data_IF_430613929519
#
_entry.id   IF_430613929519
#
_cell.length_a   1.000
_cell.length_b   1.000
_cell.length_c   1.000
_cell.angle_alpha   90.00
_cell.angle_beta   90.00
_cell.angle_gamma   90.00
#
_symmetry.space_group_name_H-M   'P 1'
#
loop_
_entity.id
_entity.type
_entity.pdbx_description
1 polymer ?
#
# COMPACT_ATOMS: atom_id res chain seq x y z
N UNK A 1 22.66 -13.77 -1.05
CA UNK A 1 21.62 -14.07 -2.12
C UNK A 1 20.22 -13.86 -1.45
N UNK A 2 20.16 -13.49 -0.38
CA UNK A 2 18.23 -13.26 0.16
C UNK A 2 18.12 -11.72 -0.38
N UNK A 3 18.64 -11.16 0.15
CA UNK A 3 18.67 -9.54 -0.22
C UNK A 3 18.38 -9.02 -1.59
N UNK A 4 18.92 -9.60 -2.20
CA UNK A 4 18.96 -9.33 -4.13
C UNK A 4 17.68 -10.19 -4.42
N UNK A 5 17.10 -10.67 -4.20
CA UNK A 5 16.09 -11.66 -4.04
C UNK A 5 14.67 -10.71 -3.81
N UNK A 6 14.85 -9.77 -2.69
CA UNK A 6 14.11 -9.02 -2.08
C UNK A 6 13.87 -7.82 -3.11
N UNK A 7 14.79 -7.20 -3.52
CA UNK A 7 15.46 -6.53 -4.37
C UNK A 7 14.61 -6.22 -5.39
N UNK A 8 14.86 -7.78 -6.37
CA UNK A 8 14.27 -8.24 -7.85
C UNK A 8 12.70 -8.39 -7.48
N UNK A 9 12.10 -8.64 -6.86
CA UNK A 9 10.44 -9.07 -6.56
C UNK A 9 10.06 -7.01 -6.49
N UNK A 10 10.81 -6.56 -5.57
CA UNK A 10 10.61 -5.36 -5.50
C UNK A 10 10.69 -4.27 -6.82
N UNK A 11 11.59 -4.55 -7.23
CA UNK A 11 11.46 -3.84 -9.09
C UNK A 11 10.76 -4.00 -9.94
N UNK A 12 10.26 -5.52 -9.82
CA UNK A 12 9.06 -6.67 -11.09
C UNK A 12 7.72 -6.37 -10.11
N UNK A 13 7.28 -5.82 -9.32
CA UNK A 13 6.54 -5.50 -8.39
C UNK A 13 5.89 -3.86 -9.06
N UNK A 14 7.08 -2.97 -8.87
CA UNK A 14 6.89 -1.45 -9.42
C UNK A 14 6.81 -1.48 -10.89
N UNK A 15 7.31 -2.34 -11.93
CA UNK A 15 6.73 -2.50 -13.16
C UNK A 15 6.13 -3.05 -13.56
N UNK A 16 5.38 -3.75 -12.66
CA UNK A 16 4.07 -4.64 -13.18
C UNK A 16 3.42 -3.70 -14.03
N UNK A 17 2.45 -4.43 -15.00
CA UNK A 17 1.35 -4.17 -15.51
C UNK A 17 0.22 -3.62 -14.17
N UNK A 18 -0.41 -2.60 -14.77
CA UNK A 18 -2.10 -2.68 -13.66
C UNK A 18 -2.51 -3.77 -13.44
N UNK A 19 -2.95 -4.22 -12.09
CA UNK A 19 -3.33 -5.06 -11.80
C UNK A 19 -4.41 -4.89 -12.36
N UNK A 20 -6.05 -5.77 -13.00
CA UNK A 20 -6.93 -6.07 -13.54
C UNK A 20 -8.09 -5.94 -12.23
N UNK A 21 -8.06 -5.96 -11.36
CA UNK A 21 -8.80 -6.24 -9.81
C UNK A 21 -9.12 -5.02 -9.39
N UNK A 22 -8.08 -5.25 -8.02
CA UNK A 22 -7.81 -3.90 -7.09
C UNK A 22 -7.22 -3.45 -6.75
N UNK A 23 -6.05 -3.09 -7.88
CA UNK A 23 -5.26 -1.96 -7.88
C UNK A 23 -5.82 -0.28 -8.48
N UNK A 24 -6.59 -1.09 -9.18
CA UNK A 24 -7.49 0.30 -9.59
C UNK A 24 -8.63 0.86 -8.47
N UNK A 25 -9.33 0.04 -7.80
CA UNK A 25 -10.26 0.13 -6.64
C UNK A 25 -9.47 0.96 -5.33
N UNK A 26 -7.99 0.43 -5.44
CA UNK A 26 -7.17 1.06 -4.00
C UNK A 26 -6.88 2.66 -4.38
N UNK A 27 -6.63 2.61 -5.82
CA UNK A 27 -6.30 3.99 -6.15
C UNK A 27 -7.13 5.35 -6.09
N UNK A 28 -8.35 4.46 -7.14
CA UNK A 28 -9.72 5.33 -6.88
C UNK A 28 -10.32 5.94 -5.70
N UNK A 29 -10.32 4.56 -4.20
CA UNK A 29 -10.85 5.24 -2.85
C UNK A 29 -9.37 6.25 -2.29
N UNK A 30 -8.12 5.91 -2.66
CA UNK A 30 -7.55 6.77 -1.70
C UNK A 30 -6.99 8.19 -2.77
N UNK A 31 -7.82 8.47 -4.03
CA UNK A 31 -7.62 9.56 -4.47
C UNK A 31 -8.62 10.36 -4.43
N UNK A 32 -9.63 9.94 -4.28
CA UNK A 32 -11.47 10.01 -3.20
C UNK A 32 -11.23 11.05 -2.08
N UNK A 33 -10.47 10.22 -1.17
CA UNK A 33 -9.68 10.05 0.06
C UNK A 33 -9.15 11.58 0.23
N UNK A 34 -8.16 11.46 -0.96
CA UNK A 34 -7.13 12.51 -0.69
C UNK A 34 -7.73 13.92 -1.40
N UNK A 35 -8.87 13.94 -2.03
CA UNK A 35 -9.87 14.93 -2.74
C UNK A 35 -10.69 15.44 -1.57
N UNK A 36 -10.99 14.49 -0.21
CA UNK A 36 -11.80 14.92 0.78
C UNK A 36 -13.01 14.14 0.97
N UNK A 37 -13.05 12.99 -0.14
CA UNK A 37 -15.18 12.70 0.89
C UNK A 37 -14.03 11.18 1.54
N UNK A 38 -15.13 11.38 2.17
CA UNK A 38 -14.98 10.33 3.60
C UNK A 38 -15.74 9.21 2.82
N UNK A 39 -15.10 8.02 3.10
CA UNK A 39 -15.59 6.56 3.54
C UNK A 39 -17.09 6.32 4.14
N UNK A 40 -17.68 5.28 3.58
CA UNK A 40 -18.69 5.41 4.12
C UNK A 40 -19.56 6.18 4.10
N UNK A 41 -19.40 7.82 3.83
CA UNK A 41 -20.53 8.51 3.74
C UNK A 41 -20.83 9.47 2.44
N UNK A 42 -19.70 8.86 1.11
CA UNK A 42 -19.17 9.55 0.06
C UNK A 42 -18.94 8.29 -0.74
N UNK A 43 -18.66 7.66 -0.39
CA UNK A 43 -18.49 6.17 -1.55
C UNK A 43 -18.27 5.23 -0.44
N UNK A 44 -18.62 3.37 -1.13
CA UNK A 44 -18.51 2.73 -0.22
C UNK A 44 -16.94 1.95 -0.22
N UNK A 45 -16.88 1.18 0.58
CA UNK A 45 -15.26 0.27 0.89
C UNK A 45 -16.00 -1.09 1.63
N UNK A 46 -15.31 -1.75 1.63
CA UNK A 46 -15.63 -3.07 2.13
C UNK A 46 -14.82 -3.31 3.54
N UNK A 47 -13.84 -2.51 3.69
CA UNK A 47 -13.02 -3.23 4.94
C UNK A 47 -12.60 -1.56 6.16
N UNK A 48 -12.03 -1.89 6.67
CA UNK A 48 -11.89 -0.60 7.83
C UNK A 48 -10.89 0.15 6.60
N UNK A 49 -11.17 2.23 7.07
CA UNK A 49 -10.83 2.92 6.12
C UNK A 49 -9.12 2.74 6.33
N UNK A 50 -8.77 2.45 7.00
CA UNK A 50 -7.47 2.79 7.68
C UNK A 50 -6.02 2.78 6.25
N UNK A 51 -5.99 1.85 5.69
CA UNK A 51 -5.27 1.74 4.54
C UNK A 51 -6.02 2.93 3.26
N UNK A 52 -6.80 3.13 3.05
CA UNK A 52 -7.29 4.31 2.27
C UNK A 52 -6.47 5.49 2.41
N UNK A 53 -6.96 5.56 3.91
CA UNK A 53 -6.12 7.10 4.73
C UNK A 53 -5.32 7.25 5.04
N UNK A 54 -4.21 5.93 4.98
CA UNK A 54 -2.76 6.08 4.62
C UNK A 54 -2.16 6.38 3.50
N UNK A 55 -2.72 5.71 2.15
CA UNK A 55 -2.41 5.86 1.08
C UNK A 55 -3.23 7.19 0.54
N UNK A 56 -3.88 7.84 0.99
CA UNK A 56 -4.52 9.18 0.71
C UNK A 56 -3.74 9.92 1.13
N UNK A 57 -3.09 9.97 2.78
CA UNK A 57 -2.31 10.99 2.69
C UNK A 57 -0.67 10.66 1.94
N UNK A 58 -0.45 9.71 1.39
CA UNK A 58 1.00 9.70 0.82
C UNK A 58 0.49 10.16 -0.67
N UNK A 59 -0.70 9.97 -0.96
CA UNK A 59 -1.13 10.87 -2.52
C UNK A 59 -1.06 12.55 -2.05
N UNK A 60 -1.19 13.18 -0.95
CA UNK A 60 -1.23 14.52 -0.75
C UNK A 60 0.25 15.09 -0.86
N UNK A 61 1.38 13.74 -0.13
CA UNK A 61 2.53 14.21 -0.12
C UNK A 61 3.42 14.32 -1.24
N UNK A 62 3.17 13.03 -2.26
CA UNK A 62 3.75 12.74 -3.57
C UNK A 62 3.12 13.06 -4.91
N UNK A 63 2.25 13.13 -4.85
CA UNK A 63 0.78 13.05 -5.48
C UNK A 63 0.50 11.71 -5.87
N UNK A 64 -1.11 11.64 -6.72
CA UNK A 64 -1.65 10.33 -6.93
C UNK A 64 -1.34 10.24 -8.13
N UNK A 65 -0.30 8.53 -7.77
CA UNK A 65 0.41 7.52 -8.98
C UNK A 65 0.02 6.27 -8.28
N UNK A 66 0.09 5.35 -9.47
CA UNK A 66 0.44 3.89 -9.00
C UNK A 66 2.09 3.90 -8.33
N UNK A 67 2.63 4.50 -8.78
CA UNK A 67 3.86 4.10 -8.31
C UNK A 67 4.07 4.48 -6.08
N UNK A 68 3.59 5.07 -6.09
CA UNK A 68 3.25 5.74 -4.81
C UNK A 68 2.54 4.70 -4.12
N UNK A 69 1.23 3.90 -4.50
CA UNK A 69 0.70 2.67 -3.71
C UNK A 69 2.17 2.08 -3.47
N UNK A 70 2.18 1.55 -5.10
CA UNK A 70 3.76 0.18 -5.13
C UNK A 70 4.45 0.28 -3.85
N UNK A 71 4.92 1.63 -3.82
CA UNK A 71 6.27 2.34 -3.03
C UNK A 71 5.59 2.01 -1.11
N UNK A 72 4.60 2.06 -1.05
CA UNK A 72 3.74 2.02 0.23
C UNK A 72 3.54 1.10 0.21
N UNK A 73 2.88 -0.26 -0.11
CA UNK A 73 2.84 -1.52 0.17
C UNK A 73 4.28 -2.04 0.03
N UNK A 74 5.72 -1.33 -0.56
CA UNK A 74 7.05 -2.44 -0.41
C UNK A 74 7.28 -1.86 1.21
N UNK A 75 7.19 -0.99 1.63
CA UNK A 75 7.47 -0.19 3.11
C UNK A 75 6.65 -1.26 3.87
N UNK A 76 5.18 -1.19 3.91
CA UNK A 76 4.79 -2.29 4.56
C UNK A 76 4.59 -3.52 5.02
N UNK A 77 5.34 -3.98 3.41
CA UNK A 77 5.55 -5.56 3.54
C UNK A 77 6.70 -5.51 4.53
N UNK A 78 8.07 -4.94 4.41
CA UNK A 78 8.90 -5.01 5.05
C UNK A 78 8.81 -4.68 6.63
N UNK A 79 7.87 -3.60 7.13
CA UNK A 79 7.76 -2.98 8.56
C UNK A 79 7.07 -4.64 8.67
N UNK A 80 6.16 -4.89 8.42
CA UNK A 80 5.18 -6.16 8.67
C UNK A 80 5.93 -7.53 9.05
N UNK A 81 6.84 -8.00 7.96
CA UNK A 81 8.09 -8.57 8.23
C UNK A 81 9.21 -8.82 9.24
N UNK A 82 9.37 -7.33 9.38
CA UNK A 82 10.22 -7.00 10.76
C UNK A 82 9.48 -7.30 12.15
N UNK A 83 8.14 -6.65 11.95
CA UNK A 83 7.64 -7.27 13.13
C UNK A 83 7.34 -8.02 13.90
N UNK A 84 6.94 -8.64 12.48
CA UNK A 84 7.10 -10.83 12.77
C UNK A 84 8.37 -11.26 13.36
N UNK A 85 9.36 -11.21 12.72
CA UNK A 85 10.59 -11.39 13.21
C UNK A 85 10.77 -11.34 13.97
N UNK A 86 10.62 -10.10 14.97
CA UNK A 86 10.90 -9.55 16.08
C UNK A 86 10.22 -10.38 17.17
N UNK A 87 8.89 -10.52 17.03
CA UNK A 87 7.55 -11.14 18.07
C UNK A 87 8.20 -12.52 18.00
N UNK A 88 8.36 -13.40 16.74
CA UNK A 88 8.90 -14.40 16.85
C UNK A 88 10.18 -14.80 17.56
N UNK A 89 11.38 -14.12 17.64
CA UNK A 89 12.26 -14.04 18.41
C UNK A 89 12.41 -13.25 19.72
N UNK A 90 11.11 -13.24 20.08
CA UNK A 90 10.69 -13.05 21.52
C UNK A 90 10.20 -14.09 21.87
N UNK A 91 9.85 -14.41 21.67
CA UNK A 91 9.19 -15.70 22.13
C UNK A 91 10.05 -17.26 22.59
N UNK A 92 11.50 -17.10 21.99
CA UNK A 92 12.41 -18.21 21.78
C UNK A 92 13.51 -17.69 23.47
#
# INVERSE_FOLDING_TARGET
>A
MTAVFFVLIAVRFLVAPLDRFDEGVTLLKADLAAAGWVPYRDFWITYGPLDTYLLAGAFKLFGASVLVERAMGIVLAWAFSLVAYRLMASVG
#
